data_IF_755617232557
#
_entry.id   IF_755617232557
#
_cell.length_a   1.000
_cell.length_b   1.000
_cell.length_c   1.000
_cell.angle_alpha   90.00
_cell.angle_beta   90.00
_cell.angle_gamma   90.00
#
_symmetry.space_group_name_H-M   'P 1'
#
loop_
_entity.id
_entity.type
_entity.pdbx_description
1 polymer ?
#
# COMPACT_ATOMS: atom_id res chain seq x y z
N UNK A 1 -18.26 -17.25 1.49
CA UNK A 1 -18.57 -16.31 2.32
C UNK A 1 -19.67 -15.49 1.84
N UNK A 2 -20.64 -14.52 2.91
CA UNK A 2 -21.47 -13.77 1.87
C UNK A 2 -21.11 -12.48 1.66
N UNK A 3 -21.49 -11.74 0.40
CA UNK A 3 -21.26 -10.40 -0.29
C UNK A 3 -21.22 -9.36 1.38
N UNK A 4 -22.44 -9.47 2.11
CA UNK A 4 -21.99 -8.43 3.52
C UNK A 4 -20.87 -8.82 4.06
N UNK A 5 -20.16 -10.28 4.54
CA UNK A 5 -18.78 -10.25 4.79
C UNK A 5 -17.30 -9.70 4.15
N UNK A 6 -17.84 -9.91 3.07
CA UNK A 6 -17.02 -9.51 1.86
C UNK A 6 -16.40 -7.75 2.11
N UNK A 7 -17.72 -6.66 2.35
CA UNK A 7 -17.71 -5.63 2.22
C UNK A 7 -17.31 -5.26 3.50
N UNK A 8 -17.86 -5.79 4.51
CA UNK A 8 -17.23 -4.96 5.56
C UNK A 8 -16.15 -5.51 6.22
N UNK A 9 -15.69 -6.86 5.71
CA UNK A 9 -14.66 -7.05 6.41
C UNK A 9 -13.31 -6.78 5.69
N UNK A 10 -13.63 -6.77 3.78
CA UNK A 10 -12.42 -5.84 3.50
C UNK A 10 -12.12 -4.35 3.60
N UNK A 11 -13.71 -3.96 3.83
CA UNK A 11 -13.37 -2.48 4.54
C UNK A 11 -13.22 -1.85 5.62
N UNK A 12 -13.35 -2.88 6.78
CA UNK A 12 -12.75 -2.16 7.84
C UNK A 12 -11.15 -2.71 8.01
N UNK A 13 -10.76 -3.99 7.30
CA UNK A 13 -9.63 -4.31 7.61
C UNK A 13 -8.32 -3.36 6.54
N UNK A 14 -8.85 -3.31 5.41
CA UNK A 14 -8.27 -2.28 4.26
C UNK A 14 -7.99 -0.79 5.32
N UNK A 15 -9.01 -0.98 5.67
CA UNK A 15 -9.15 0.81 6.43
C UNK A 15 -8.19 0.95 7.42
N UNK A 16 -8.38 0.06 8.34
CA UNK A 16 -7.01 -0.50 9.66
C UNK A 16 -5.50 -0.31 9.10
N UNK A 17 -5.48 -0.93 7.94
CA UNK A 17 -4.28 -1.53 6.83
C UNK A 17 -3.55 0.16 6.57
N UNK A 18 -4.36 0.89 6.16
CA UNK A 18 -4.00 2.15 5.50
C UNK A 18 -3.42 3.36 6.92
N UNK A 19 -4.58 3.31 7.64
CA UNK A 19 -4.61 3.85 8.92
C UNK A 19 -2.95 3.66 9.46
N UNK A 20 -2.94 1.97 9.69
CA UNK A 20 -1.63 2.05 10.59
C UNK A 20 -0.20 2.57 9.49
N UNK A 21 -0.63 2.12 8.34
CA UNK A 21 0.67 2.42 7.28
C UNK A 21 0.65 3.42 6.56
N UNK A 22 -0.16 4.71 6.49
CA UNK A 22 -0.56 5.68 6.35
C UNK A 22 0.39 6.69 7.85
N UNK A 23 0.10 5.60 8.84
CA UNK A 23 0.19 6.47 10.35
C UNK A 23 1.63 6.42 10.47
N UNK A 24 2.30 4.89 10.02
CA UNK A 24 3.54 5.36 10.41
C UNK A 24 4.73 6.28 9.02
N UNK A 25 3.61 6.05 7.88
CA UNK A 25 4.61 6.99 7.18
C UNK A 25 4.45 8.57 7.69
N UNK A 26 3.25 9.21 8.44
CA UNK A 26 3.38 10.52 8.88
C UNK A 26 3.90 10.75 10.15
N UNK A 27 4.08 9.44 11.10
CA UNK A 27 4.72 9.76 11.95
C UNK A 27 6.29 10.18 11.80
N UNK A 28 6.87 9.30 10.96
CA UNK A 28 8.35 9.70 10.20
C UNK A 28 8.95 10.74 9.70
N UNK A 29 7.57 11.23 8.90
CA UNK A 29 7.56 12.34 7.78
C UNK A 29 7.36 14.15 8.42
N UNK A 30 5.89 13.57 9.01
CA UNK A 30 5.84 15.02 9.96
C UNK A 30 6.48 16.07 10.73
N UNK A 31 6.80 17.22 10.55
CA UNK A 31 7.48 18.00 11.84
C UNK A 31 6.18 17.66 13.14
N UNK A 32 7.31 18.05 14.40
CA UNK A 32 6.30 17.84 15.43
C UNK A 32 5.41 16.37 15.95
N UNK A 33 6.38 15.40 14.92
CA UNK A 33 6.16 14.37 15.69
C UNK A 33 7.15 13.30 16.26
N UNK A 34 6.96 12.17 17.34
CA UNK A 34 7.84 12.14 18.02
C UNK A 34 8.73 11.04 17.30
N UNK A 35 7.97 10.02 16.08
CA UNK A 35 8.83 9.42 15.48
C UNK A 35 9.58 10.19 14.30
N UNK A 36 9.58 11.50 14.09
CA UNK A 36 10.18 11.91 12.70
C UNK A 36 11.63 11.53 12.34
N UNK A 37 12.02 11.19 11.36
CA UNK A 37 13.05 10.65 11.11
C UNK A 37 13.86 9.31 11.44
N UNK A 38 12.69 8.25 11.68
CA UNK A 38 12.71 7.14 12.58
C UNK A 38 13.02 6.35 11.27
N UNK A 39 13.55 6.83 9.98
CA UNK A 39 13.96 6.26 8.85
C UNK A 39 12.83 4.74 8.13
N UNK A 40 13.92 4.05 7.26
CA UNK A 40 13.24 3.32 6.34
C UNK A 40 12.53 1.97 6.79
N UNK A 41 13.48 1.63 8.11
CA UNK A 41 13.27 0.62 8.49
C UNK A 41 11.85 0.31 9.57
N UNK A 42 11.49 1.54 10.15
CA UNK A 42 10.36 1.70 10.67
C UNK A 42 9.18 2.03 10.29
N UNK A 43 9.47 2.53 8.61
CA UNK A 43 8.57 2.48 7.41
C UNK A 43 7.85 0.96 7.55
N UNK A 44 8.63 0.16 7.12
CA UNK A 44 8.96 -1.06 6.74
C UNK A 44 8.27 -1.80 7.54
N UNK A 45 8.67 -1.80 8.78
CA UNK A 45 8.26 -2.68 9.82
C UNK A 45 6.53 -1.99 10.36
N UNK A 46 6.54 -0.90 9.72
CA UNK A 46 5.34 -0.34 10.03
C UNK A 46 4.41 -0.81 9.35
N UNK A 47 4.02 -0.79 8.07
CA UNK A 47 3.65 -1.48 6.84
C UNK A 47 3.31 -3.22 7.08
N UNK A 48 4.44 -3.71 7.41
CA UNK A 48 4.33 -5.11 8.20
C UNK A 48 3.11 -5.25 8.81
N UNK A 49 3.18 -4.49 10.37
CA UNK A 49 2.71 -4.72 11.25
C UNK A 49 1.06 -4.21 10.95
N UNK A 50 0.67 -3.38 9.97
CA UNK A 50 -0.33 -2.90 9.66
C UNK A 50 -1.24 -3.63 8.92
N UNK A 51 -0.19 -4.80 8.09
CA UNK A 51 -1.30 -6.07 7.16
C UNK A 51 -1.53 -6.65 8.28
N UNK A 52 -0.23 -6.93 9.44
CA UNK A 52 -1.22 -7.99 9.86
C UNK A 52 -2.16 -7.56 10.78
N UNK A 53 -2.18 -6.56 11.26
CA UNK A 53 -3.46 -6.14 12.50
C UNK A 53 -4.71 -6.47 11.57
N UNK A 54 -4.29 -5.30 10.18
CA UNK A 54 -5.86 -5.54 9.65
C UNK A 54 -6.28 -6.94 9.11
N UNK A 55 -5.44 -7.88 8.57
CA UNK A 55 -5.59 -9.40 8.14
C UNK A 55 -6.41 -9.86 9.55
N UNK A 56 -5.63 -9.78 10.75
CA UNK A 56 -5.84 -10.89 11.67
C UNK A 56 -7.10 -10.37 11.98
N UNK A 57 -8.09 -8.88 12.06
CA UNK A 57 -9.08 -8.50 12.41
C UNK A 57 -10.19 -8.84 11.41
N UNK A 58 -9.68 -9.32 10.34
CA UNK A 58 -11.33 -9.57 9.73
C UNK A 58 -10.53 -11.08 8.80
N UNK A 59 -10.19 -11.62 8.60
CA UNK A 59 -9.32 -13.14 8.35
C UNK A 59 -10.62 -14.28 8.57
N UNK A 60 -11.35 -14.20 9.47
CA UNK A 60 -12.63 -15.02 9.82
C UNK A 60 -14.07 -14.58 9.47
N UNK A 61 -13.85 -13.25 8.60
CA UNK A 61 -15.39 -12.66 7.85
C UNK A 61 -14.91 -12.58 6.37
N UNK A 62 -13.65 -12.06 5.98
CA UNK A 62 -13.54 -11.97 4.19
C UNK A 62 -12.50 -12.64 3.82
N UNK A 63 -11.90 -13.77 4.77
CA UNK A 63 -10.66 -14.16 4.36
C UNK A 63 -9.66 -13.22 4.12
N UNK A 64 -9.84 -11.36 4.50
CA UNK A 64 -8.36 -10.93 4.30
C UNK A 64 -7.43 -10.45 3.34
N UNK A 65 -8.33 -10.56 2.05
CA UNK A 65 -7.35 -10.29 1.14
C UNK A 65 -6.82 -8.83 1.25
N UNK A 66 -7.60 -8.04 1.60
CA UNK A 66 -7.14 -6.39 1.85
C UNK A 66 -6.24 -5.72 0.52
N UNK A 67 -6.30 -6.24 -0.88
CA UNK A 67 -5.64 -6.02 -1.63
C UNK A 67 -5.95 -6.48 -2.82
N UNK A 68 -6.63 -5.79 -4.08
CA UNK A 68 -6.79 -6.61 -5.59
C UNK A 68 -6.39 -7.07 -6.20
N UNK A 69 -4.54 -7.05 -5.91
CA UNK A 69 -3.35 -7.99 -6.68
C UNK A 69 -3.73 -9.52 -5.98
N UNK A 70 -3.92 -9.58 -4.28
CA UNK A 70 -4.15 -11.04 -3.79
C UNK A 70 -5.27 -11.01 -4.15
N UNK A 71 -6.38 -10.35 -4.38
CA UNK A 71 -7.63 -11.24 -5.20
C UNK A 71 -7.78 -11.57 -6.17
N UNK A 72 -6.91 -11.34 -7.03
CA UNK A 72 -6.77 -11.53 -8.68
C UNK A 72 -5.91 -13.14 -8.52
N UNK A 73 -5.07 -12.84 -7.99
CA UNK A 73 -3.85 -14.02 -7.92
C UNK A 73 -4.84 -15.16 -7.02
N UNK A 74 -5.71 -14.82 -6.05
CA UNK A 74 -6.55 -16.39 -5.01
C UNK A 74 -7.97 -16.03 -6.49
N UNK A 75 -8.09 -15.27 -7.27
CA UNK A 75 -9.06 -15.76 -8.17
C UNK A 75 -8.41 -16.70 -9.38
N UNK A 76 -7.51 -16.50 -10.00
CA UNK A 76 -6.75 -17.18 -11.47
C UNK A 76 -6.19 -18.51 -10.43
N UNK A 77 -5.83 -18.57 -8.60
CA UNK A 77 -5.53 -19.77 -8.28
C UNK A 77 -6.95 -20.95 -7.95
N UNK A 78 -8.22 -20.19 -7.75
CA UNK A 78 -9.19 -21.31 -8.27
C UNK A 78 -10.11 -20.78 -6.58
N UNK A 79 -9.35 -20.23 -5.32
CA UNK A 79 -9.88 -19.58 -4.15
C UNK A 79 -10.84 -18.76 -3.91
N UNK A 80 -11.06 -17.83 -4.69
CA UNK A 80 -11.62 -17.24 -5.22
C UNK A 80 -12.99 -17.20 -6.39
N UNK A 81 -14.08 -16.93 -5.81
CA UNK A 81 -14.79 -16.76 -7.55
C UNK A 81 -14.51 -15.71 -8.53
N UNK A 82 -15.06 -15.75 -9.41
CA UNK A 82 -14.72 -14.59 -10.28
C UNK A 82 -16.38 -13.39 -9.99
N UNK A 83 -17.40 -14.45 -9.68
CA UNK A 83 -18.29 -13.15 -9.30
C UNK A 83 -17.80 -12.32 -7.92
N UNK A 84 -17.28 -12.73 -6.91
CA UNK A 84 -17.03 -11.97 -5.81
C UNK A 84 -16.13 -10.57 -6.07
N UNK A 85 -14.76 -11.07 -6.84
CA UNK A 85 -13.54 -9.84 -7.15
C UNK A 85 -14.22 -8.48 -7.55
N UNK A 86 -15.23 -8.51 -8.05
CA UNK A 86 -15.93 -6.68 -8.14
C UNK A 86 -15.66 -6.20 -6.96
N UNK A 87 -16.51 -6.91 -6.18
CA UNK A 87 -16.57 -6.67 -4.72
C UNK A 87 -15.77 -6.41 -3.80
N UNK A 88 -14.96 -7.00 -3.69
CA UNK A 88 -13.63 -7.16 -3.06
C UNK A 88 -12.94 -5.71 -3.48
N UNK A 89 -12.75 -5.58 -4.85
CA UNK A 89 -11.86 -4.41 -5.36
C UNK A 89 -12.51 -3.19 -5.09
N UNK A 90 -13.72 -2.90 -4.60
CA UNK A 90 -15.20 -1.91 -4.38
C UNK A 90 -14.73 -1.24 -3.03
N UNK A 91 -15.11 -2.54 -2.09
CA UNK A 91 -14.84 -2.45 -1.01
C UNK A 91 -13.33 -2.17 -0.18
N UNK A 92 -12.35 -2.53 -1.13
CA UNK A 92 -10.94 -2.45 -0.94
C UNK A 92 -10.99 -1.13 -0.70
N UNK A 93 -10.89 -0.02 -2.09
CA UNK A 93 -10.99 1.06 -2.29
C UNK A 93 -11.36 1.64 -1.40
N UNK A 94 -12.73 1.43 -0.78
CA UNK A 94 -13.64 2.54 0.28
C UNK A 94 -12.83 2.14 0.95
N UNK A 95 -12.45 0.87 1.72
CA UNK A 95 -11.76 1.44 2.61
C UNK A 95 -10.26 1.56 2.81
N UNK A 96 -9.64 1.48 2.21
CA UNK A 96 -8.77 2.59 1.70
C UNK A 96 -8.52 3.83 2.26
N UNK A 97 -9.64 4.70 1.12
CA UNK A 97 -10.24 5.42 1.92
C UNK A 97 -10.58 6.29 2.81
N UNK A 98 -11.04 5.30 3.57
CA UNK A 98 -11.44 5.96 4.79
C UNK A 98 -10.20 5.79 6.08
N UNK A 99 -9.34 4.80 5.74
CA UNK A 99 -8.00 4.87 6.10
C UNK A 99 -6.95 5.98 5.98
N UNK A 100 -7.49 6.58 4.82
CA UNK A 100 -6.46 7.75 4.85
C UNK A 100 -6.96 8.97 5.43
N UNK A 101 -8.02 8.82 5.01
CA UNK A 101 -9.04 10.04 5.76
C UNK A 101 -8.61 10.10 7.73
N UNK A 102 -8.50 9.12 8.06
CA UNK A 102 -8.07 8.66 9.55
C UNK A 102 -7.20 9.31 9.88
N UNK A 103 -6.08 8.86 8.90
CA UNK A 103 -4.56 9.11 9.41
C UNK A 103 -4.30 10.74 9.18
N UNK A 104 -5.08 11.54 7.86
CA UNK A 104 -5.31 13.19 8.25
C UNK A 104 -5.98 13.41 9.23
N UNK A 105 -6.86 13.11 9.96
CA UNK A 105 -7.52 13.07 11.43
C UNK A 105 -6.60 13.23 12.27
N UNK A 106 -6.11 11.91 12.51
CA UNK A 106 -5.17 12.06 13.47
C UNK A 106 -4.06 12.39 13.67
N UNK A 107 -2.93 13.00 12.98
CA UNK A 107 -2.01 13.86 12.11
C UNK A 107 -2.61 15.58 12.18
N UNK A 108 -3.63 15.85 12.55
CA UNK A 108 -4.02 16.76 11.59
C UNK A 108 -3.59 18.28 12.31
N UNK A 109 -2.89 18.29 13.28
CA UNK A 109 -1.72 19.26 13.55
C UNK A 109 -0.71 19.39 13.36
N UNK A 110 -0.33 18.24 12.93
CA UNK A 110 1.31 18.34 12.51
C UNK A 110 1.22 18.15 11.34
N UNK A 111 0.31 18.09 10.36
CA UNK A 111 -0.08 17.91 8.96
C UNK A 111 -0.31 20.01 8.75
N UNK A 112 -0.67 20.68 9.34
CA UNK A 112 -0.69 21.98 9.17
C UNK A 112 0.72 22.67 9.69
N UNK A 113 1.23 21.84 10.60
CA UNK A 113 2.40 22.38 11.26
C UNK A 113 3.80 22.21 9.85
N UNK A 114 3.79 20.81 9.57
CA UNK A 114 4.60 20.57 8.23
C UNK A 114 4.27 21.69 7.83
N UNK A 115 3.17 21.96 6.74
CA UNK A 115 2.44 22.07 5.31
C UNK A 115 3.00 23.88 5.74
N UNK A 116 2.94 24.47 6.73
CA UNK A 116 3.07 25.86 6.82
C UNK A 116 4.70 25.87 7.19
N UNK A 117 5.42 25.24 7.48
CA UNK A 117 6.82 25.48 7.53
C UNK A 117 7.64 26.13 6.70
N UNK A 118 8.45 27.17 6.92
CA UNK A 118 9.51 27.80 5.71
C UNK A 118 10.48 26.99 5.05
N UNK A 119 10.84 26.52 5.77
CA UNK A 119 12.24 25.16 5.58
C UNK A 119 11.48 24.08 4.38
N UNK A 120 10.13 23.58 4.88
CA UNK A 120 9.86 22.20 3.99
C UNK A 120 9.66 23.00 2.83
N UNK A 121 8.43 23.95 2.92
CA UNK A 121 8.31 24.72 1.61
C UNK A 121 9.42 25.00 0.69
N UNK A 122 10.20 25.59 1.34
CA UNK A 122 11.24 26.11 0.30
C UNK A 122 12.32 24.96 -0.34
N UNK A 123 12.08 23.70 0.57
CA UNK A 123 12.77 22.44 0.23
C UNK A 123 12.24 22.09 -0.81
N UNK A 124 11.04 21.80 -1.04
CA UNK A 124 10.49 21.63 -2.24
C UNK A 124 10.61 22.34 -3.19
N UNK A 125 10.25 23.85 -3.47
CA UNK A 125 10.27 24.61 -4.73
C UNK A 125 11.06 24.47 -5.35
N UNK A 126 12.43 23.98 -4.73
CA UNK A 126 13.37 23.80 -6.19
C UNK A 126 14.73 25.04 -5.81
N UNK A 127 14.34 26.18 -5.18
CA UNK A 127 14.90 27.48 -5.63
C UNK A 127 16.33 27.16 -5.26
N UNK A 128 16.62 26.36 -4.25
CA UNK A 128 18.27 25.70 -4.33
C UNK A 128 18.79 24.75 -4.75
N UNK A 129 19.29 25.11 -6.15
CA UNK A 129 20.66 24.18 -6.26
C UNK A 129 19.93 23.05 -7.20
N UNK A 130 18.62 23.27 -7.97
CA UNK A 130 18.62 22.27 -8.90
C UNK A 130 19.01 22.10 -10.58
N UNK A 131 20.13 21.09 -10.96
CA UNK A 131 20.80 21.78 -11.98
C UNK A 131 19.70 21.41 -13.32
N UNK A 132 17.96 20.52 -13.00
CA UNK A 132 17.35 20.61 -14.40
C UNK A 132 15.85 20.67 -13.36
N UNK A 133 15.18 22.10 -14.00
CA UNK A 133 13.74 22.46 -13.58
C UNK A 133 13.07 21.34 -14.12
N UNK A 134 13.37 20.22 -14.77
CA UNK A 134 12.54 19.15 -15.39
C UNK A 134 12.13 18.10 -14.59
N UNK A 135 12.96 17.66 -13.94
CA UNK A 135 13.23 16.81 -12.62
C UNK A 135 12.43 17.48 -11.46
N UNK A 136 12.18 18.37 -11.47
CA UNK A 136 11.19 19.03 -9.96
C UNK A 136 10.26 18.14 -9.55
N UNK A 137 10.41 17.30 -8.70
CA UNK A 137 9.24 16.64 -7.57
C UNK A 137 7.30 17.05 -8.29
N UNK A 138 7.20 16.52 -8.92
CA UNK A 138 5.71 16.46 -9.40
C UNK A 138 4.58 16.39 -8.38
N UNK A 139 5.19 15.61 -6.69
CA UNK A 139 4.55 15.12 -6.09
C UNK A 139 4.78 16.32 -4.99
N UNK A 140 3.71 16.33 -3.91
CA UNK A 140 3.85 17.48 -2.82
C UNK A 140 4.10 16.97 -2.07
N UNK A 141 5.13 17.91 -0.86
CA UNK A 141 5.36 17.54 0.37
C UNK A 141 4.99 16.48 1.23
N UNK A 142 3.80 16.17 1.09
CA UNK A 142 3.08 15.12 1.89
C UNK A 142 2.56 14.09 1.22
N UNK A 143 2.41 13.69 0.00
CA UNK A 143 2.21 12.14 -0.63
C UNK A 143 2.92 11.40 -0.39
N UNK A 144 3.90 11.14 -0.01
CA UNK A 144 4.54 10.12 0.57
C UNK A 144 4.03 9.62 1.48
N UNK A 145 3.17 10.31 2.26
CA UNK A 145 2.56 9.58 3.71
C UNK A 145 0.90 8.93 2.93
N UNK A 146 0.08 9.19 1.38
CA UNK A 146 -0.73 8.79 1.05
C UNK A 146 -0.37 8.03 0.46
N UNK A 147 0.75 7.97 -0.36
CA UNK A 147 1.07 6.98 -1.95
C UNK A 147 2.32 6.96 -1.60
N UNK A 148 2.89 6.46 -3.35
CA UNK A 148 3.99 5.43 -3.12
C UNK A 148 4.81 6.56 -4.21
N UNK A 149 5.78 6.51 -4.64
CA UNK A 149 6.34 7.24 -5.71
C UNK A 149 7.96 6.66 -6.09
N UNK A 150 8.54 7.01 -7.11
CA UNK A 150 9.47 6.38 -7.94
C UNK A 150 10.89 7.32 -6.83
N UNK A 151 11.45 6.84 -6.62
CA UNK A 151 13.11 7.57 -6.55
C UNK A 151 13.76 7.92 -7.62
N UNK A 152 13.47 7.20 -8.53
CA UNK A 152 13.99 6.81 -10.02
C UNK A 152 12.53 7.05 -11.33
N UNK A 153 12.56 8.61 -12.05
CA UNK A 153 11.57 8.24 -13.15
C UNK A 153 11.54 7.57 -13.94
N UNK A 154 11.37 5.86 -13.81
CA UNK A 154 11.36 5.14 -14.82
C UNK A 154 10.62 4.07 -15.21
N UNK A 155 9.59 4.68 -16.18
CA UNK A 155 8.24 3.61 -15.76
C UNK A 155 8.11 2.43 -16.55
N UNK A 156 9.38 1.94 -16.83
CA UNK A 156 9.48 0.40 -17.59
C UNK A 156 10.01 -0.01 -16.39
N UNK A 157 10.99 0.48 -15.83
CA UNK A 157 11.64 -0.25 -14.62
C UNK A 157 10.82 -0.19 -13.34
N UNK A 158 10.06 0.86 -13.10
CA UNK A 158 9.07 1.14 -11.98
C UNK A 158 7.89 -0.01 -11.86
N UNK A 159 7.58 -0.39 -13.20
CA UNK A 159 6.24 -0.97 -13.34
C UNK A 159 6.91 -2.60 -13.15
N UNK A 160 8.13 -3.25 -13.82
CA UNK A 160 8.91 -4.17 -13.55
C UNK A 160 9.26 -4.47 -11.84
N UNK A 161 9.63 -3.24 -11.38
CA UNK A 161 10.06 -3.22 -9.78
C UNK A 161 8.94 -4.07 -8.94
N UNK A 162 7.39 -2.81 -9.83
CA UNK A 162 6.33 -3.50 -8.79
C UNK A 162 5.46 -4.76 -8.87
N UNK A 163 5.81 -5.30 -10.50
CA UNK A 163 5.36 -6.81 -10.95
C UNK A 163 6.69 -7.62 -9.38
N UNK A 164 7.40 -7.54 -9.89
CA UNK A 164 8.31 -8.31 -9.02
C UNK A 164 7.81 -8.99 -7.32
N UNK A 165 7.96 -7.51 -6.88
CA UNK A 165 7.51 -7.32 -5.64
C UNK A 165 6.19 -8.10 -5.33
N UNK A 166 5.39 -7.88 -5.99
CA UNK A 166 4.27 -8.11 -6.58
C UNK A 166 3.94 -9.95 -6.52
N UNK A 167 4.69 -10.38 -7.17
CA UNK A 167 4.53 -11.69 -7.29
C UNK A 167 5.50 -12.58 -6.20
N UNK A 168 6.25 -11.47 -5.59
CA UNK A 168 7.10 -12.20 -4.26
C UNK A 168 5.65 -12.40 -3.08
N UNK A 169 4.59 -11.32 -2.71
CA UNK A 169 3.78 -11.26 -2.42
C UNK A 169 2.59 -12.32 -2.26
N UNK A 170 2.21 -11.95 -3.44
CA UNK A 170 1.02 -12.99 -3.77
C UNK A 170 1.69 -15.16 -3.57
N UNK A 171 2.61 -14.96 -4.18
CA UNK A 171 2.58 -16.16 -4.40
C UNK A 171 3.12 -16.89 -2.87
N UNK A 172 3.72 -16.11 -1.88
CA UNK A 172 3.90 -16.62 -0.70
C UNK A 172 2.86 -16.51 0.00
N UNK A 173 1.94 -15.90 -0.06
CA UNK A 173 0.49 -15.97 0.30
C UNK A 173 -0.12 -17.38 -0.37
N UNK A 174 -0.55 -17.98 -1.37
CA UNK A 174 -0.45 -19.37 -2.38
C UNK A 174 0.02 -20.07 -1.75
N UNK A 175 1.16 -20.06 -1.52
CA UNK A 175 2.15 -21.44 -0.83
C UNK A 175 1.79 -21.20 0.62
N UNK A 176 0.96 -20.52 1.27
CA UNK A 176 0.65 -20.77 3.23
C UNK A 176 0.33 -22.30 2.73
N UNK A 177 -0.85 -22.34 1.90
CA UNK A 177 -1.80 -23.68 2.09
C UNK A 177 -0.81 -25.28 2.26
N UNK A 178 0.38 -24.64 1.38
CA UNK A 178 1.38 -26.11 1.26
C UNK A 178 1.92 -26.46 2.50
N UNK A 179 2.29 -25.65 3.31
CA UNK A 179 3.11 -26.02 4.49
C UNK A 179 1.92 -26.37 6.03
N UNK A 180 1.08 -26.34 5.90
CA UNK A 180 0.16 -27.05 6.88
C UNK A 180 -0.73 -28.21 6.64
N UNK A 181 -0.06 -29.62 5.99
CA UNK A 181 -1.05 -30.59 5.71
C UNK A 181 -2.44 -30.41 5.32
N UNK A 182 -2.45 -29.20 4.05
CA UNK A 182 -3.75 -29.21 3.87
C UNK A 182 -4.55 -28.48 5.06
N UNK A 183 -4.44 -27.85 5.57
CA UNK A 183 -5.29 -27.08 6.84
C UNK A 183 -4.61 -25.50 6.84
N UNK A 184 -4.01 -25.34 5.74
CA UNK A 184 -3.79 -23.69 6.29
C UNK A 184 -2.89 -23.61 7.42
N UNK A 185 -2.31 -22.06 7.39
CA UNK A 185 -1.66 -21.70 8.87
C UNK A 185 -2.37 -20.79 9.36
N UNK A 186 -3.86 -20.68 9.78
CA UNK A 186 -4.49 -20.41 10.57
C UNK A 186 -4.34 -18.52 10.72
N UNK A 187 -4.28 -18.53 12.20
CA UNK A 187 -4.05 -16.66 12.34
C UNK A 187 -2.58 -16.28 11.84
N UNK A 188 -1.31 -17.80 12.15
CA UNK A 188 0.15 -17.46 11.68
C UNK A 188 0.08 -17.17 10.09
N UNK A 189 -0.72 -17.58 9.50
CA UNK A 189 -0.86 -16.72 8.00
C UNK A 189 -0.60 -15.40 8.16
N UNK A 190 -1.23 -14.89 8.51
CA UNK A 190 -1.53 -13.03 8.42
C UNK A 190 0.04 -12.74 9.24
N UNK A 191 0.34 -13.45 10.07
CA UNK A 191 1.80 -13.54 10.66
C UNK A 191 3.04 -13.05 9.48
N UNK A 192 3.03 -14.13 8.77
CA UNK A 192 3.95 -14.60 7.43
C UNK A 192 3.72 -13.87 6.69
N UNK A 193 2.44 -13.25 6.55
CA UNK A 193 2.20 -12.04 5.15
C UNK A 193 3.05 -11.19 5.76
N UNK A 194 2.79 -10.32 6.93
CA UNK A 194 3.63 -9.44 7.58
C UNK A 194 4.71 -9.27 7.47
N UNK A 195 5.51 -10.56 7.66
CA UNK A 195 6.83 -10.86 7.37
C UNK A 195 7.58 -10.54 6.02
N UNK A 196 7.06 -11.31 5.40
CA UNK A 196 6.76 -11.11 3.70
C UNK A 196 6.70 -9.57 3.33
N UNK A 197 5.79 -8.69 3.59
CA UNK A 197 5.83 -7.35 3.51
C UNK A 197 6.97 -6.51 4.39
N UNK A 198 7.40 -7.22 5.22
CA UNK A 198 8.49 -6.47 6.14
C UNK A 198 9.66 -6.60 5.26
N UNK A 199 9.83 -7.88 4.30
CA UNK A 199 11.28 -8.28 3.64
C UNK A 199 10.96 -7.72 2.22
N UNK A 200 10.14 -7.58 1.62
CA UNK A 200 9.55 -7.06 0.31
C UNK A 200 10.07 -5.17 0.63
N UNK A 201 9.82 -4.32 1.43
CA UNK A 201 9.99 -3.24 1.77
C UNK A 201 11.50 -3.02 2.60
N UNK A 202 12.52 -4.09 2.79
CA UNK A 202 13.47 -3.59 3.03
C UNK A 202 14.35 -4.04 1.76
N UNK A 203 13.73 -4.95 0.76
CA UNK A 203 14.24 -5.68 -0.03
C UNK A 203 14.31 -4.89 -1.33
N UNK A 204 12.92 -4.70 -1.88
CA UNK A 204 12.47 -3.99 -3.04
C UNK A 204 11.84 -2.75 -2.64
N UNK A 205 11.61 -2.27 -1.67
CA UNK A 205 11.48 -1.16 -1.60
C UNK A 205 11.81 0.49 -1.98
N UNK A 206 13.39 0.16 -2.13
CA UNK A 206 13.77 1.52 -2.60
C UNK A 206 13.09 2.32 -4.15
N UNK A 207 13.29 1.08 -4.57
CA UNK A 207 13.12 1.52 -5.98
C UNK A 207 11.76 3.05 -5.80
N UNK A 208 10.62 2.16 -5.25
CA UNK A 208 8.97 2.64 -6.01
C UNK A 208 8.81 2.81 -4.78
N UNK A 209 8.98 2.82 -3.44
CA UNK A 209 7.84 2.70 -2.20
C UNK A 209 7.11 1.12 -2.24
N UNK A 210 7.36 0.31 -2.74
CA UNK A 210 6.47 -1.11 -2.50
C UNK A 210 4.95 -0.72 -2.34
N UNK A 211 4.49 -0.09 -3.75
CA UNK A 211 2.73 -0.14 -3.20
C UNK A 211 2.37 -2.30 -3.33
N UNK A 212 2.70 -2.45 -4.38
CA UNK A 212 2.30 -4.23 -4.19
C UNK A 212 0.52 -4.32 -4.08
N UNK A 213 0.10 -3.21 -4.18
CA UNK A 213 -1.73 -3.00 -3.59
C UNK A 213 -2.11 -1.78 -4.38
N UNK A 214 -2.67 -1.77 -5.78
CA UNK A 214 -3.56 -1.09 -6.66
C UNK A 214 -4.45 -0.03 -5.35
N UNK A 215 -4.97 -0.26 -4.30
CA UNK A 215 -5.92 0.30 -3.81
C UNK A 215 -4.72 0.80 -2.19
N UNK A 216 -3.95 0.12 -1.66
CA UNK A 216 -3.09 0.96 -0.83
C UNK A 216 -2.16 2.26 -1.27
N UNK A 217 -1.99 2.52 -2.57
CA UNK A 217 -1.88 3.84 -3.19
C UNK A 217 -2.98 4.66 -3.92
N UNK A 218 -3.70 4.23 -4.62
CA UNK A 218 -4.93 4.88 -5.20
C UNK A 218 -6.00 5.13 -4.68
N UNK A 219 -6.43 4.41 -3.09
CA UNK A 219 -7.57 5.24 -2.51
C UNK A 219 -6.89 6.22 -1.85
N UNK A 220 -5.75 6.25 -0.74
CA UNK A 220 -5.11 7.05 -0.57
C UNK A 220 -4.78 8.41 -1.39
N UNK A 221 -4.00 8.25 -2.40
CA UNK A 221 -3.71 9.53 -3.19
C UNK A 221 -5.43 10.36 -3.73
N UNK A 222 -6.78 9.29 -3.94
CA UNK A 222 -7.44 10.40 -4.17
C UNK A 222 -7.77 11.37 -2.76
N UNK A 223 -7.75 10.73 -1.97
CA UNK A 223 -7.93 11.25 -0.87
C UNK A 223 -6.81 12.42 -0.44
N UNK A 224 -5.68 12.44 -0.67
CA UNK A 224 -4.61 13.74 -0.70
C UNK A 224 -4.91 14.67 -1.47
N UNK A 225 -5.89 14.31 -3.11
CA UNK A 225 -6.32 15.11 -3.76
C UNK A 225 -7.17 16.34 -3.13
N UNK A 226 -8.42 15.21 -2.55
CA UNK A 226 -9.78 15.87 -2.21
C UNK A 226 -9.21 16.65 -0.72
N UNK A 227 -8.39 16.49 0.08
CA UNK A 227 -7.85 17.36 1.21
C UNK A 227 -7.70 18.38 1.08
N UNK A 228 -8.90 19.59 1.94
CA UNK A 228 -8.39 20.25 2.06
C UNK A 228 -6.62 21.14 2.65
N UNK A 229 -5.64 20.95 2.48
CA UNK A 229 -4.24 21.33 3.13
C UNK A 229 -3.51 21.97 2.34
N UNK A 230 -3.27 23.17 3.16
CA UNK A 230 -2.40 23.98 2.27
C UNK A 230 -1.06 23.61 2.14
N UNK A 231 -0.65 23.95 0.86
CA UNK A 231 0.45 24.00 0.51
C UNK A 231 1.07 21.88 -0.17
N UNK A 232 -0.19 21.82 -0.02
CA UNK A 232 -0.05 20.25 -0.17
C UNK A 232 0.62 19.87 -1.90
N UNK A 233 1.09 20.39 -2.78
CA UNK A 233 1.00 20.31 -4.21
C UNK A 233 0.54 19.46 -4.35
N UNK A 234 1.10 18.81 -6.06
CA UNK A 234 -0.08 17.45 -6.52
C UNK A 234 0.29 16.61 -6.32
N UNK A 235 -0.91 15.72 -6.42
CA UNK A 235 -0.73 14.33 -6.16
C UNK A 235 -0.68 13.15 -7.43
N UNK A 236 0.71 13.87 -7.93
CA UNK A 236 1.16 12.62 -9.12
C UNK A 236 0.49 11.72 -9.57
N UNK A 237 -0.67 12.16 -10.23
CA UNK A 237 -1.32 11.18 -11.00
C UNK A 237 -0.84 10.67 -12.21
N UNK A 238 0.52 11.55 -12.67
CA UNK A 238 0.97 10.80 -13.94
C UNK A 238 1.82 9.28 -13.62
N UNK A 239 1.82 9.38 -12.43
CA UNK A 239 2.71 8.42 -11.54
C UNK A 239 1.67 6.97 -11.30
N UNK A 240 0.38 7.54 -11.17
CA UNK A 240 -0.83 6.48 -10.13
C UNK A 240 -0.62 5.13 -11.31
N UNK A 241 -0.90 5.17 -12.20
CA UNK A 241 -1.58 3.73 -13.08
C UNK A 241 -0.03 3.02 -12.40
N UNK A 242 1.19 3.03 -12.55
CA UNK A 242 2.33 2.24 -11.85
C UNK A 242 2.15 1.22 -11.06
N UNK A 243 1.64 1.76 -9.50
CA UNK A 243 1.34 1.17 -8.38
C UNK A 243 -0.84 0.58 -8.42
N UNK A 244 -0.67 0.67 -9.65
CA UNK A 244 -2.06 -0.01 -9.72
C UNK A 244 -1.71 -1.62 -10.71
N UNK A 245 -0.87 -0.92 -11.94
CA UNK A 245 -0.87 -2.19 -13.57
C UNK A 245 0.00 -3.01 -12.83
N UNK A 246 1.25 -2.46 -12.15
CA UNK A 246 2.56 -3.31 -11.84
C UNK A 246 2.02 -4.62 -11.32
N UNK A 247 1.03 -4.36 -9.51
CA UNK A 247 0.80 -5.09 -8.82
C UNK A 247 -0.31 -5.97 -9.56
N UNK A 248 -1.06 -5.67 -10.12
CA UNK A 248 -1.88 -6.48 -10.83
C UNK A 248 -1.65 -7.45 -11.80
N UNK A 249 -0.82 -6.93 -12.60
CA UNK A 249 0.49 -8.02 -13.39
C UNK A 249 1.04 -9.13 -12.49
N UNK A 250 1.46 -8.57 -11.46
CA UNK A 250 2.40 -9.64 -10.49
C UNK A 250 1.51 -10.28 -10.00
N UNK A 251 0.46 -9.91 -9.43
CA UNK A 251 -0.75 -10.50 -8.83
C UNK A 251 -1.30 -11.83 -9.65
N UNK A 252 -1.56 -11.70 -10.96
CA UNK A 252 -1.78 -12.59 -12.48
C UNK A 252 -0.81 -13.45 -12.60
N UNK A 253 0.67 -13.15 -12.50
CA UNK A 253 1.49 -13.67 -12.75
C UNK A 253 1.93 -15.13 -11.85
N UNK A 254 1.72 -14.57 -10.40
CA UNK A 254 1.68 -15.30 -9.54
C UNK A 254 0.85 -16.79 -9.06
N UNK A 255 -0.35 -16.16 -9.40
CA UNK A 255 -1.33 -16.66 -9.48
C UNK A 255 -1.42 -18.22 -10.27
N UNK A 256 -1.05 -17.33 -12.06
CA UNK A 256 -0.63 -18.23 -12.65
C UNK A 256 0.62 -19.25 -12.74
N UNK A 257 2.17 -18.85 -12.10
CA UNK A 257 2.61 -19.34 -11.43
C UNK A 257 2.42 -20.47 -10.86
N UNK A 258 1.96 -20.13 -9.59
CA UNK A 258 0.89 -21.03 -8.77
C UNK A 258 0.60 -22.40 -9.46
N UNK A 259 -0.14 -22.00 -10.25
CA UNK A 259 -1.11 -23.23 -10.61
C UNK A 259 -0.27 -24.00 -12.06
N UNK A 260 0.71 -23.47 -12.38
CA UNK A 260 1.51 -24.14 -12.50
C UNK A 260 2.31 -24.96 -12.13
N UNK A 261 3.24 -24.50 -11.26
CA UNK A 261 4.30 -25.50 -10.56
C UNK A 261 3.91 -26.12 -9.01
N UNK A 262 2.35 -25.64 -8.42
CA UNK A 262 2.28 -26.09 -7.07
C UNK A 262 0.91 -26.61 -6.98
N UNK A 263 0.29 -26.91 -8.00
CA UNK A 263 -1.23 -26.96 -8.50
C UNK A 263 -1.06 -28.71 -8.55
#
# INVERSE_FOLDING_TARGET
>A
MSSSDIFIGETIGTAVLILLGGGVCAAVTLKRSKARNAGWLAITFGWGFAVLTGAYMVGGVSGAHLNPAVTLGLAIEGGTKWSDVPLYLVSQLFGAMIGAALVWLAYYGQFRAHLTDPEILSAHTGEEGMVDKAAAPKAGPVLGIFSTGPEIRNAVQNVVTEVIATVVLVLAILTQGLNADGNGLGTLGALITALVVVSIGLSLGGPTGYAINPVRDLGPRIVHALLPLPNKGGSDWGYAWIPVVGPLIGGALAGGLYNLAFA
#
